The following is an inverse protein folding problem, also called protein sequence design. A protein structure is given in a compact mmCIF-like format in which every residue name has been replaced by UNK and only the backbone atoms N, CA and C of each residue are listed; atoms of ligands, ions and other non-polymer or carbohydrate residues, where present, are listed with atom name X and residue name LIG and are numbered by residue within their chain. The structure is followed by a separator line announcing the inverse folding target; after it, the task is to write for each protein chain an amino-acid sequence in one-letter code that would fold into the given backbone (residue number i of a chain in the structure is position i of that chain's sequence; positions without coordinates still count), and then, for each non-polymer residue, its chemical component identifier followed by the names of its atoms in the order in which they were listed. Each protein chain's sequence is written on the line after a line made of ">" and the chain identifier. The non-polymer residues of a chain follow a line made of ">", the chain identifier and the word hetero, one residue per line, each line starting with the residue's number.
data_IF_832863096560
#
_entry.id   IF_832863096560
#
_cell.length_a   1.000
_cell.length_b   1.000
_cell.length_c   1.000
_cell.angle_alpha   90.00
_cell.angle_beta   90.00
_cell.angle_gamma   90.00
#
_symmetry.space_group_name_H-M   'P 1'
#
loop_
_entity.id
_entity.type
_entity.pdbx_description
1 polymer ?
#
# COMPACT_ATOMS: atom_id res chain seq x y z
N UNK A 1 7.13 -16.21 4.91
CA UNK A 1 8.59 -15.40 5.64
C UNK A 1 7.88 -13.76 5.53
N UNK A 2 8.33 -13.40 6.73
CA UNK A 2 7.77 -12.39 7.08
C UNK A 2 8.62 -11.16 7.54
N UNK A 3 8.60 -10.08 6.88
CA UNK A 3 9.45 -8.71 7.18
C UNK A 3 8.58 -8.08 7.90
N UNK A 4 9.45 -7.88 9.36
CA UNK A 4 8.57 -7.12 10.53
C UNK A 4 9.65 -5.44 9.94
N UNK A 5 10.45 -5.58 9.86
CA UNK A 5 11.00 -3.71 10.29
C UNK A 5 11.70 -3.58 11.43
N UNK A 6 12.61 -3.77 12.20
CA UNK A 6 12.92 -3.39 12.98
C UNK A 6 14.31 -2.09 13.44
N UNK A 7 13.75 -1.53 13.95
CA UNK A 7 14.87 -0.20 14.67
C UNK A 7 15.37 -0.31 15.87
N UNK A 8 14.95 -0.94 16.29
CA UNK A 8 15.70 -1.17 18.20
C UNK A 8 15.89 -2.98 18.13
N UNK A 9 16.98 -3.36 19.21
CA UNK A 9 17.05 -4.27 19.61
C UNK A 9 15.91 -5.11 20.23
N UNK A 10 15.35 -3.86 21.02
CA UNK A 10 13.98 -4.83 21.79
C UNK A 10 13.22 -5.01 20.76
N UNK A 11 12.71 -4.43 19.78
CA UNK A 11 11.59 -4.94 19.17
C UNK A 11 12.38 -6.12 18.41
N UNK A 12 13.90 -6.68 18.28
CA UNK A 12 14.25 -8.32 17.57
C UNK A 12 13.94 -8.82 18.87
N UNK A 13 14.19 -8.88 20.12
CA UNK A 13 14.08 -10.10 21.20
C UNK A 13 12.53 -10.02 20.83
N UNK A 14 11.62 -8.75 21.31
CA UNK A 14 10.14 -9.20 21.18
C UNK A 14 9.93 -9.75 20.45
N UNK A 15 10.32 -9.74 18.82
CA UNK A 15 10.27 -10.45 17.56
C UNK A 15 10.44 -12.09 17.59
N UNK A 16 11.48 -11.86 18.02
CA UNK A 16 11.94 -13.33 18.70
C UNK A 16 10.83 -14.33 19.15
N UNK A 17 10.74 -13.61 20.49
CA UNK A 17 10.18 -13.96 21.52
C UNK A 17 8.82 -14.55 20.68
N UNK A 18 8.28 -13.82 20.18
CA UNK A 18 6.68 -14.30 19.96
C UNK A 18 6.41 -14.79 18.63
N UNK A 19 7.93 -15.25 18.00
CA UNK A 19 8.10 -16.87 16.95
C UNK A 19 8.07 -17.39 17.47
N UNK A 20 9.18 -17.77 18.62
CA UNK A 20 9.57 -18.99 19.52
C UNK A 20 8.20 -19.71 19.92
N UNK A 21 7.10 -19.07 20.38
CA UNK A 21 6.44 -19.76 20.97
C UNK A 21 5.12 -20.35 20.32
N UNK A 22 4.98 -20.93 19.16
CA UNK A 22 4.70 -21.56 18.15
C UNK A 22 2.77 -21.68 17.97
N UNK A 23 2.17 -20.28 18.39
CA UNK A 23 1.28 -20.28 18.92
C UNK A 23 0.54 -19.29 17.56
N UNK A 24 0.18 -20.64 17.03
CA UNK A 24 -0.60 -19.19 15.55
C UNK A 24 -2.17 -18.85 16.38
N UNK A 25 -2.79 -17.57 15.55
CA UNK A 25 -4.24 -17.51 15.77
C UNK A 25 -5.18 -18.18 16.04
N UNK A 26 -6.20 -18.35 16.54
CA UNK A 26 -7.16 -18.66 16.97
C UNK A 26 -8.31 -18.41 15.89
N UNK A 27 -8.90 -18.71 15.19
CA UNK A 27 -10.18 -19.07 14.55
C UNK A 27 -10.87 -17.63 14.83
N UNK A 28 -11.50 -17.28 15.84
CA UNK A 28 -11.75 -16.00 16.23
C UNK A 28 -10.95 -15.12 16.15
N UNK A 29 -9.63 -14.85 16.71
CA UNK A 29 -8.73 -14.07 16.50
C UNK A 29 -8.34 -13.68 14.83
N UNK A 30 -8.09 -14.67 14.09
CA UNK A 30 -8.41 -14.69 12.55
C UNK A 30 -9.35 -13.54 12.08
N UNK A 31 -10.32 -14.36 12.47
CA UNK A 31 -11.79 -13.77 11.83
C UNK A 31 -11.69 -12.01 12.47
N UNK A 32 -11.30 -11.58 13.69
CA UNK A 32 -11.76 -9.92 14.06
C UNK A 32 -10.93 -9.04 13.48
N UNK A 33 -9.25 -9.49 13.11
CA UNK A 33 -8.28 -9.49 11.90
C UNK A 33 -8.78 -9.34 10.63
N UNK A 34 -9.15 -9.73 10.32
CA UNK A 34 -10.04 -9.71 8.71
C UNK A 34 -11.03 -8.78 8.57
N UNK A 35 -12.14 -8.75 9.74
CA UNK A 35 -13.38 -7.95 9.65
C UNK A 35 -12.50 -6.40 9.60
N UNK A 36 -11.68 -5.83 10.98
CA UNK A 36 -10.94 -4.54 10.71
C UNK A 36 -10.17 -4.15 9.34
N UNK A 37 -9.29 -5.72 8.87
CA UNK A 37 -9.13 -5.33 7.26
C UNK A 37 -10.05 -4.57 6.59
N UNK A 38 -10.99 -5.18 6.56
CA UNK A 38 -12.38 -5.15 5.48
C UNK A 38 -12.65 -3.94 5.56
N UNK A 39 -12.65 -3.49 6.90
CA UNK A 39 -13.11 -2.23 7.09
C UNK A 39 -12.31 -0.68 6.66
N UNK A 40 -11.10 -1.33 6.41
CA UNK A 40 -10.38 -0.17 6.19
C UNK A 40 -10.34 -0.52 4.48
N UNK A 41 -10.59 -1.56 4.22
CA UNK A 41 -10.67 -1.46 2.30
C UNK A 41 -11.72 -1.40 1.99
N UNK A 42 -13.27 -0.97 2.56
CA UNK A 42 -14.26 -0.48 2.12
C UNK A 42 -14.12 0.99 1.85
N UNK A 43 -13.13 1.41 2.68
CA UNK A 43 -12.61 3.07 2.10
C UNK A 43 -12.12 3.41 0.79
N UNK A 44 -11.87 2.69 -0.17
CA UNK A 44 -11.80 2.34 -1.58
C UNK A 44 -10.20 2.62 -1.91
N UNK A 45 -9.46 2.15 -0.61
CA UNK A 45 -7.79 2.34 -0.63
C UNK A 45 -7.06 0.98 -1.97
N UNK A 46 -6.18 1.52 -2.66
CA UNK A 46 -5.85 0.63 -3.40
C UNK A 46 -4.25 -0.09 -2.27
N UNK A 47 -4.36 -1.12 -1.98
CA UNK A 47 -3.30 -2.13 -1.49
C UNK A 47 -1.27 -1.53 -2.10
N UNK A 48 -1.24 -0.72 -2.64
CA UNK A 48 -0.02 -0.10 -2.56
C UNK A 48 0.81 -0.02 -1.24
N UNK A 49 1.68 -1.34 -1.58
CA UNK A 49 3.02 -1.12 -0.38
C UNK A 49 4.30 -0.24 -0.89
N UNK A 50 4.26 0.84 -1.77
CA UNK A 50 5.16 1.18 -2.39
C UNK A 50 6.31 0.69 -2.62
N UNK A 51 6.66 -0.46 -2.87
CA UNK A 51 7.82 -1.32 -3.32
C UNK A 51 8.75 -1.00 -4.52
N UNK A 52 8.24 -0.26 -5.15
CA UNK A 52 8.49 0.31 -6.73
C UNK A 52 8.71 -0.84 -7.93
N UNK A 53 8.80 -2.23 -7.50
CA UNK A 53 8.90 -3.21 -8.32
C UNK A 53 8.46 -3.05 -9.34
N UNK A 54 7.06 -2.44 -9.71
CA UNK A 54 6.60 -1.66 -10.92
C UNK A 54 6.79 -0.64 -11.85
N UNK A 55 7.62 0.75 -10.77
CA UNK A 55 8.29 1.31 -11.99
C UNK A 55 9.48 1.05 -12.62
N UNK A 56 9.89 -0.06 -12.71
CA UNK A 56 11.10 -0.79 -13.26
C UNK A 56 10.67 -1.35 -14.98
N UNK A 57 9.19 -1.66 -14.86
CA UNK A 57 8.99 -2.42 -15.59
C UNK A 57 7.42 -1.93 -16.42
N UNK A 58 7.33 -0.55 -16.21
CA UNK A 58 6.23 0.23 -17.07
C UNK A 58 6.83 0.72 -18.24
N UNK A 59 6.55 0.49 -19.67
CA UNK A 59 7.17 0.82 -20.24
C UNK A 59 6.84 2.10 -20.62
N UNK A 60 5.97 2.66 -20.03
CA UNK A 60 5.97 4.36 -19.66
C UNK A 60 6.29 5.18 -18.88
N UNK A 61 6.92 4.31 -17.85
CA UNK A 61 8.01 5.27 -17.16
C UNK A 61 6.51 5.97 -15.76
N UNK A 62 5.76 5.73 -15.55
CA UNK A 62 4.58 5.72 -14.54
C UNK A 62 4.96 5.72 -13.26
N UNK A 63 5.29 6.52 -13.04
CA UNK A 63 5.36 6.81 -11.56
C UNK A 63 4.28 5.79 -10.10
N UNK A 64 3.70 4.72 -11.02
CA UNK A 64 2.93 3.94 -10.23
C UNK A 64 2.42 4.16 -8.38
N UNK A 65 3.32 4.14 -8.20
CA UNK A 65 3.62 4.18 -6.56
C UNK A 65 3.14 5.34 -6.16
N UNK A 66 3.48 6.42 -6.57
CA UNK A 66 3.24 7.78 -6.42
C UNK A 66 1.60 8.15 -6.95
N UNK A 67 1.46 7.63 -8.07
CA UNK A 67 -0.33 7.81 -8.79
C UNK A 67 -1.09 6.99 -7.64
N UNK A 68 -0.81 5.84 -7.65
CA UNK A 68 -1.52 4.83 -6.33
C UNK A 68 -2.05 5.67 -5.03
N UNK A 69 -0.69 6.62 -4.56
CA UNK A 69 -0.84 7.38 -3.34
C UNK A 69 -1.89 8.46 -3.60
N UNK A 70 -1.83 8.90 -4.60
CA UNK A 70 -2.90 10.25 -4.80
C UNK A 70 -4.03 9.93 -5.15
N UNK A 71 -4.20 8.61 -5.59
CA UNK A 71 -5.67 8.17 -5.57
C UNK A 71 -6.26 7.81 -4.36
N UNK A 72 -5.45 7.02 -3.39
CA UNK A 72 -5.76 6.77 -2.23
C UNK A 72 -6.01 8.00 -1.10
N UNK A 73 -5.49 8.79 -1.54
CA UNK A 73 -5.28 10.33 -0.49
C UNK A 73 -6.66 10.53 -0.98
N UNK A 74 -7.36 10.71 -2.32
CA UNK A 74 -8.01 11.20 -2.86
C UNK A 74 -9.67 10.29 -2.36
N UNK A 75 -9.96 9.01 -2.15
CA UNK A 75 -10.31 8.53 -2.32
C UNK A 75 -10.84 8.53 -0.57
N UNK A 76 -9.65 8.44 0.11
CA UNK A 76 -10.10 8.67 1.44
C UNK A 76 -10.32 9.57 2.35
N UNK A 77 -10.01 11.07 1.47
CA UNK A 77 -10.41 12.38 1.64
C UNK A 77 -11.79 13.12 1.18
N UNK A 78 -12.96 11.90 0.22
CA UNK A 78 -13.78 12.34 -0.40
C UNK A 78 -13.84 12.81 -1.44
N UNK A 79 -12.47 13.16 -2.16
CA UNK A 79 -12.37 14.22 -3.07
C UNK A 79 -11.35 15.55 -2.64
N UNK A 80 -10.72 15.48 -1.32
CA UNK A 80 -9.87 16.65 -1.38
C UNK A 80 -9.02 16.82 -2.40
N UNK A 81 -8.72 18.76 -2.10
CA UNK A 81 -7.78 18.90 -3.36
C UNK A 81 -6.51 18.96 -3.69
N UNK A 82 -6.08 18.43 -2.58
CA UNK A 82 -4.60 18.15 -3.00
C UNK A 82 -3.89 17.32 -3.72
N UNK A 83 -5.10 15.52 -4.14
CA UNK A 83 -4.59 14.59 -4.78
C UNK A 83 -4.49 15.63 -6.61
N UNK A 84 -5.77 16.19 -7.08
CA UNK A 84 -6.09 16.72 -8.07
C UNK A 84 -4.84 17.66 -8.42
N UNK A 85 -4.71 18.75 -7.65
CA UNK A 85 -3.66 19.67 -7.64
C UNK A 85 -2.20 19.31 -8.20
N UNK A 86 -1.73 18.04 -7.16
CA UNK A 86 -0.59 17.27 -7.53
C UNK A 86 -0.89 17.01 -8.93
N UNK A 87 -1.92 16.19 -9.18
CA UNK A 87 -1.80 15.53 -10.59
C UNK A 87 -1.81 16.43 -11.66
N UNK A 88 -2.51 17.48 -11.61
CA UNK A 88 -2.21 18.63 -12.57
C UNK A 88 -1.49 19.16 -12.66
N UNK A 89 0.09 19.07 -11.34
CA UNK A 89 1.09 19.50 -12.26
C UNK A 89 2.09 18.70 -12.64
N UNK A 90 1.55 17.69 -13.18
CA UNK A 90 2.47 16.25 -13.39
C UNK A 90 2.23 16.65 -15.41
N UNK A 91 3.23 16.81 -15.89
CA UNK A 91 3.62 16.71 -17.59
C UNK A 91 2.49 15.20 -18.10
N UNK A 92 1.51 15.20 -19.25
CA UNK A 92 0.32 14.95 -19.67
C UNK A 92 1.13 13.46 -20.03
N UNK A 93 2.42 12.59 -20.21
CA UNK A 93 3.10 11.47 -20.15
C UNK A 93 3.57 10.82 -19.17
N UNK A 94 3.26 11.61 -18.08
CA UNK A 94 3.27 11.21 -16.75
C UNK A 94 1.89 10.51 -15.93
N UNK A 95 0.87 11.19 -16.73
CA UNK A 95 -0.41 11.48 -15.81
C UNK A 95 -1.15 9.83 -16.11
N UNK A 96 -1.79 9.15 -15.08
CA UNK A 96 -2.83 7.86 -15.25
C UNK A 96 -3.41 7.74 -16.78
N UNK A 97 -3.52 8.78 -17.42
CA UNK A 97 -4.23 8.64 -18.71
C UNK A 97 -2.98 7.97 -19.40
N UNK A 98 -2.06 7.77 -19.25
CA UNK A 98 -1.20 7.30 -20.17
C UNK A 98 -0.77 6.27 -19.99
N UNK A 99 -1.35 5.33 -19.45
CA UNK A 99 -1.12 4.03 -18.86
C UNK A 99 -1.99 3.30 -20.10
N UNK A 100 -1.50 2.70 -20.46
CA UNK A 100 -1.27 1.29 -21.63
C UNK A 100 -1.69 0.14 -21.08
N UNK A 101 -2.11 -0.39 -19.84
CA UNK A 101 -2.61 -1.56 -19.08
C UNK A 101 -1.25 -2.35 -19.68
N UNK A 102 -0.03 -2.26 -19.57
CA UNK A 102 0.82 -3.63 -20.09
C UNK A 102 0.49 -4.69 -19.06
N UNK A 103 0.46 -4.41 -17.75
CA UNK A 103 0.09 -6.15 -16.56
C UNK A 103 1.53 -6.17 -16.41
N UNK A 104 2.55 -5.55 -16.21
CA UNK A 104 3.45 -5.36 -16.21
C UNK A 104 3.97 -5.84 -14.70
#
# INVERSE_FOLDING_TARGET
>A
VTLSGMSSPAQLEENIRTFSQERPLDEGEMKALLEVADSLLERKVLPCTACRYCTSHCPQGLDLPSLLSLYNEHSFSEGGFLAPMALSALPAERQPGACIGCRS
#
